data_IF_835619362608
#
_entry.id   IF_835619362608
#
_cell.length_a   1.000
_cell.length_b   1.000
_cell.length_c   1.000
_cell.angle_alpha   90.00
_cell.angle_beta   90.00
_cell.angle_gamma   90.00
#
_symmetry.space_group_name_H-M   'P 1'
#
loop_
_entity.id
_entity.type
_entity.pdbx_description
1 polymer ?
#
# COMPACT_ATOMS: atom_id res chain seq x y z
N UNK A 1 -45.95 49.15 24.54
CA UNK A 1 -44.75 49.85 24.68
C UNK A 1 -43.51 48.58 24.27
N UNK A 2 -42.88 48.94 23.25
CA UNK A 2 -42.14 49.91 22.67
C UNK A 2 -40.90 48.68 22.20
N UNK A 3 -40.74 47.68 20.87
CA UNK A 3 -39.86 48.60 19.69
C UNK A 3 -38.39 48.54 20.18
N UNK A 4 -37.76 47.92 19.42
CA UNK A 4 -36.59 48.55 18.64
C UNK A 4 -36.31 46.73 17.81
N UNK A 5 -36.22 46.75 16.28
CA UNK A 5 -35.98 47.71 15.01
C UNK A 5 -34.76 47.77 15.36
N UNK A 6 -33.63 47.34 14.69
CA UNK A 6 -32.86 47.22 13.12
C UNK A 6 -32.04 45.92 12.67
N UNK A 7 -32.68 45.63 11.22
CA UNK A 7 -32.08 45.50 9.89
C UNK A 7 -31.02 45.88 9.65
N UNK A 8 -30.31 45.23 8.51
CA UNK A 8 -30.27 45.61 6.90
C UNK A 8 -29.60 43.73 6.46
N UNK A 9 -30.34 42.77 5.74
CA UNK A 9 -30.78 42.94 4.28
C UNK A 9 -29.46 43.49 3.32
N UNK A 10 -28.84 42.60 2.57
CA UNK A 10 -29.54 41.38 1.40
C UNK A 10 -28.67 41.55 0.33
N UNK A 11 -28.50 40.44 -0.85
CA UNK A 11 -28.76 40.38 -1.95
C UNK A 11 -26.92 40.53 -2.34
N UNK A 12 -26.73 40.09 -3.53
CA UNK A 12 -27.07 39.06 -4.41
C UNK A 12 -26.06 38.88 -5.86
N UNK A 13 -25.61 38.26 -6.37
CA UNK A 13 -25.36 37.96 -7.94
C UNK A 13 -23.84 38.43 -8.66
N UNK A 14 -23.19 37.68 -9.16
CA UNK A 14 -23.25 37.12 -10.76
C UNK A 14 -21.66 38.14 -11.15
N UNK A 15 -20.71 37.59 -11.89
CA UNK A 15 -20.80 36.57 -12.89
C UNK A 15 -19.27 36.42 -13.59
N UNK A 16 -18.85 35.63 -14.18
CA UNK A 16 -18.71 36.03 -15.36
C UNK A 16 -17.11 37.01 -15.62
N UNK A 17 -15.62 36.38 -16.39
CA UNK A 17 -15.20 36.15 -17.61
C UNK A 17 -13.41 35.71 -17.88
N UNK A 18 -13.59 34.97 -19.03
CA UNK A 18 -12.27 34.56 -19.44
C UNK A 18 -11.09 35.24 -20.02
N UNK A 19 -10.15 34.64 -19.89
CA UNK A 19 -8.69 34.97 -20.42
C UNK A 19 -7.99 33.75 -20.91
N UNK A 20 -7.21 33.67 -21.91
CA UNK A 20 -6.64 32.15 -22.35
C UNK A 20 -4.88 32.89 -22.91
N UNK A 21 -4.37 32.16 -22.42
CA UNK A 21 -2.67 31.78 -23.52
C UNK A 21 -1.91 32.68 -23.22
N UNK A 22 -0.59 32.73 -23.43
CA UNK A 22 0.01 31.11 -24.29
C UNK A 22 1.31 30.59 -23.45
N UNK A 23 1.85 29.56 -24.09
CA UNK A 23 3.01 29.42 -24.11
C UNK A 23 4.37 29.09 -22.87
N UNK A 24 5.12 27.62 -22.35
CA UNK A 24 5.98 27.57 -21.96
C UNK A 24 6.18 26.44 -23.05
N UNK A 25 6.88 26.23 -23.93
CA UNK A 25 7.51 24.92 -24.78
C UNK A 25 9.09 24.70 -23.89
N UNK A 26 8.69 23.30 -23.63
CA UNK A 26 9.99 22.93 -23.45
C UNK A 26 10.09 21.35 -23.24
N UNK A 27 10.58 20.93 -24.42
CA UNK A 27 11.18 19.50 -23.77
C UNK A 27 10.82 18.14 -23.91
N UNK A 28 10.77 17.53 -24.77
CA UNK A 28 10.38 16.12 -24.17
C UNK A 28 10.81 15.03 -23.00
N UNK A 29 10.71 14.82 -21.93
CA UNK A 29 11.15 14.30 -21.44
C UNK A 29 10.39 12.43 -21.44
N UNK A 30 10.75 11.80 -21.22
CA UNK A 30 10.34 10.20 -21.45
C UNK A 30 9.64 10.33 -20.27
N UNK A 31 8.07 9.52 -20.27
CA UNK A 31 7.57 8.92 -19.55
C UNK A 31 8.63 7.83 -18.72
N UNK A 32 8.72 8.15 -17.57
CA UNK A 32 8.72 7.76 -16.36
C UNK A 32 7.07 7.41 -16.02
N UNK A 33 6.83 6.11 -16.32
CA UNK A 33 5.53 5.53 -15.80
C UNK A 33 6.04 5.80 -14.20
N UNK A 34 5.55 6.79 -13.11
CA UNK A 34 5.43 6.49 -11.60
C UNK A 34 4.42 5.65 -12.08
N UNK A 35 5.39 4.59 -11.20
CA UNK A 35 4.63 3.24 -10.77
C UNK A 35 3.97 3.34 -9.54
N UNK A 36 2.99 3.92 -9.70
CA UNK A 36 1.81 4.08 -8.84
C UNK A 36 1.64 2.79 -7.89
N UNK A 37 2.45 2.55 -7.03
CA UNK A 37 2.45 1.42 -6.40
C UNK A 37 1.37 0.85 -5.84
N UNK A 38 0.55 0.21 -6.32
CA UNK A 38 -0.80 -0.32 -5.67
C UNK A 38 -0.84 -0.01 -4.01
N UNK A 39 -1.94 0.37 -3.76
CA UNK A 39 -2.15 -0.47 -1.66
C UNK A 39 -2.77 -1.42 -2.25
N UNK A 40 -2.64 -1.89 -1.23
CA UNK A 40 -3.00 -3.16 -0.25
C UNK A 40 -4.70 -3.26 -0.31
N UNK A 41 -5.21 -4.06 -0.55
CA UNK A 41 -7.08 -3.94 -0.27
C UNK A 41 -7.50 -3.47 1.23
N UNK A 42 -8.29 -2.82 1.41
CA UNK A 42 -8.92 -2.18 2.51
C UNK A 42 -8.98 -3.62 3.86
N UNK A 43 -9.57 -4.72 3.13
CA UNK A 43 -9.90 -6.29 3.60
C UNK A 43 -8.54 -6.22 4.11
N UNK A 44 -7.75 -7.00 3.59
CA UNK A 44 -6.08 -7.48 3.52
C UNK A 44 -5.53 -6.27 4.90
N UNK A 45 -5.59 -5.08 5.07
CA UNK A 45 -5.37 -4.08 5.72
C UNK A 45 -5.71 -4.50 7.23
N UNK A 46 -7.27 -4.44 7.25
CA UNK A 46 -7.92 -4.98 8.49
C UNK A 46 -7.22 -5.72 9.13
N UNK A 47 -7.70 -7.21 8.22
CA UNK A 47 -7.07 -8.77 8.36
C UNK A 47 -5.85 -8.29 9.00
N UNK A 48 -4.62 -7.93 8.77
CA UNK A 48 -3.02 -7.62 8.87
C UNK A 48 -3.25 -7.00 10.50
N UNK A 49 -4.29 -5.59 10.24
CA UNK A 49 -4.32 -4.86 11.85
C UNK A 49 -4.36 -6.01 12.74
N UNK A 50 -5.95 -6.76 12.90
CA UNK A 50 -6.39 -7.79 13.45
C UNK A 50 -5.60 -8.69 14.13
N UNK A 51 -4.47 -9.19 12.99
CA UNK A 51 -3.55 -10.09 13.53
C UNK A 51 -2.39 -9.90 14.83
N UNK A 52 -1.85 -8.02 13.77
CA UNK A 52 -0.92 -7.63 14.91
C UNK A 52 -1.35 -7.36 16.27
N UNK A 53 -2.36 -7.04 16.46
CA UNK A 53 -3.54 -7.12 17.76
C UNK A 53 -3.45 -7.91 18.73
N UNK A 54 -3.69 -9.26 17.99
CA UNK A 54 -3.47 -10.63 18.69
C UNK A 54 -2.86 -11.24 18.95
N UNK A 55 -1.86 -11.08 18.07
CA UNK A 55 -0.49 -11.63 18.26
C UNK A 55 0.82 -10.96 19.06
N UNK A 56 0.37 -9.84 19.31
CA UNK A 56 1.57 -8.25 19.60
C UNK A 56 2.71 -8.74 18.87
N UNK A 57 2.55 -8.05 17.54
CA UNK A 57 3.61 -8.26 16.40
C UNK A 57 3.71 -7.00 15.29
N UNK A 58 4.96 -6.37 15.26
CA UNK A 58 4.63 -5.32 14.68
C UNK A 58 4.34 -5.90 12.76
N UNK A 59 3.72 -5.03 11.86
CA UNK A 59 3.61 -5.11 10.88
C UNK A 59 5.27 -4.33 9.79
N UNK A 60 5.27 -5.10 9.23
CA UNK A 60 6.59 -4.52 7.99
C UNK A 60 6.10 -4.68 6.93
N UNK A 61 6.09 -3.82 6.62
CA UNK A 61 5.90 -3.13 5.00
C UNK A 61 7.26 -3.38 3.80
N UNK A 62 7.98 -3.35 4.37
CA UNK A 62 9.50 -3.42 3.33
C UNK A 62 9.54 -4.63 2.46
N UNK A 63 8.61 -5.49 2.37
CA UNK A 63 8.29 -6.56 1.51
C UNK A 63 7.12 -6.06 0.15
N UNK A 64 6.19 -5.59 0.92
CA UNK A 64 5.79 -5.20 -0.03
C UNK A 64 5.89 -4.52 -1.33
N UNK A 65 6.70 -3.22 -1.53
CA UNK A 65 6.82 -2.73 -2.97
C UNK A 65 7.48 -3.96 -4.14
N UNK A 66 8.80 -4.71 -2.84
CA UNK A 66 9.61 -5.95 -3.75
C UNK A 66 8.56 -7.00 -4.27
N UNK A 67 7.51 -7.11 -3.58
CA UNK A 67 6.83 -8.40 -3.73
C UNK A 67 6.04 -7.90 -5.34
N UNK A 68 5.39 -6.64 -5.38
CA UNK A 68 4.80 -5.95 -6.53
C UNK A 68 5.90 -6.09 -7.85
N UNK A 69 7.16 -6.03 -7.51
CA UNK A 69 8.28 -6.20 -8.57
C UNK A 69 8.00 -7.86 -9.30
N UNK A 70 8.32 -8.41 -8.53
CA UNK A 70 8.54 -9.84 -8.37
C UNK A 70 10.21 -10.04 -8.18
N UNK A 71 10.57 -9.23 -7.38
CA UNK A 71 12.01 -9.31 -6.90
C UNK A 71 11.84 -9.87 -5.96
N UNK A 72 11.26 -10.79 -4.96
CA UNK A 72 11.16 -11.37 -3.75
C UNK A 72 10.73 -12.69 -4.37
N UNK A 73 10.90 -13.79 -3.83
CA UNK A 73 10.14 -15.38 -3.42
C UNK A 73 10.01 -15.91 -2.26
N UNK A 74 9.39 -17.03 -2.41
CA UNK A 74 8.40 -17.51 -1.18
C UNK A 74 9.72 -18.71 -1.25
N UNK A 75 10.81 -18.91 -0.44
CA UNK A 75 12.08 -20.31 -0.32
C UNK A 75 10.80 -21.26 0.32
N UNK A 76 11.01 -22.39 -0.62
CA UNK A 76 10.77 -23.46 0.19
C UNK A 76 12.18 -24.49 0.65
N UNK A 77 12.86 -24.73 1.93
CA UNK A 77 14.09 -25.77 2.19
C UNK A 77 13.09 -26.77 2.34
N UNK A 78 14.30 -27.47 1.78
CA UNK A 78 13.92 -29.59 2.03
C UNK A 78 13.42 -29.61 3.26
N UNK A 79 13.48 -28.94 4.46
CA UNK A 79 12.93 -28.97 5.83
C UNK A 79 11.22 -29.17 5.98
N UNK A 80 10.76 -28.22 4.54
CA UNK A 80 9.39 -27.87 4.46
C UNK A 80 9.33 -26.69 5.10
N UNK A 81 9.84 -26.27 5.90
CA UNK A 81 9.63 -24.65 6.41
C UNK A 81 9.66 -23.88 4.85
N UNK A 82 8.94 -22.41 5.12
CA UNK A 82 8.97 -21.26 4.21
C UNK A 82 9.65 -20.04 4.89
N UNK A 83 10.40 -19.33 3.91
CA UNK A 83 11.13 -17.84 4.13
C UNK A 83 10.96 -16.86 3.00
N UNK A 84 10.60 -15.78 3.36
CA UNK A 84 10.50 -14.85 2.11
C UNK A 84 12.07 -14.61 2.14
N UNK A 85 12.48 -14.55 0.69
CA UNK A 85 13.91 -14.46 0.27
C UNK A 85 13.72 -13.48 -0.74
N UNK A 86 14.67 -12.13 -0.48
CA UNK A 86 14.67 -11.35 -1.32
C UNK A 86 15.99 -11.52 -2.41
N UNK A 87 17.30 -11.60 -1.54
CA UNK A 87 18.14 -11.97 -1.92
C UNK A 87 18.48 -13.04 -1.17
N UNK A 88 20.27 -13.58 -1.31
CA UNK A 88 21.08 -14.69 -0.89
C UNK A 88 21.38 -14.11 0.72
N UNK A 89 21.39 -12.86 0.85
CA UNK A 89 21.92 -12.18 2.04
C UNK A 89 20.68 -11.68 2.75
N UNK A 90 19.76 -11.72 2.37
CA UNK A 90 18.09 -11.41 3.01
C UNK A 90 17.03 -11.82 2.92
N UNK A 91 16.78 -12.51 3.99
CA UNK A 91 15.70 -13.24 3.84
C UNK A 91 15.05 -13.28 5.97
N UNK A 92 13.65 -13.35 5.34
CA UNK A 92 13.18 -13.62 7.15
C UNK A 92 13.33 -14.70 7.71
N UNK A 93 13.15 -14.80 8.63
CA UNK A 93 13.12 -15.76 9.78
C UNK A 93 11.96 -17.09 9.09
N UNK A 94 11.92 -18.12 9.49
CA UNK A 94 10.69 -18.98 9.04
C UNK A 94 9.15 -18.47 9.15
N UNK A 95 8.65 -18.59 7.86
CA UNK A 95 7.41 -18.36 8.36
C UNK A 95 6.42 -19.45 8.72
N UNK A 96 5.89 -19.22 10.09
CA UNK A 96 4.80 -20.00 10.79
C UNK A 96 3.52 -19.57 10.31
N UNK A 97 2.72 -18.82 9.65
CA UNK A 97 1.05 -18.82 9.03
C UNK A 97 1.74 -18.23 7.86
N UNK A 98 0.73 -18.05 6.58
CA UNK A 98 0.22 -17.53 5.81
C UNK A 98 -1.04 -17.35 5.79
N UNK A 99 -1.83 -16.37 5.59
CA UNK A 99 -3.16 -16.11 5.26
C UNK A 99 -2.93 -15.44 3.86
N UNK A 100 -3.76 -15.74 2.88
CA UNK A 100 -4.22 -15.38 1.69
C UNK A 100 -5.60 -14.40 2.05
N UNK A 101 -5.71 -13.19 1.72
CA UNK A 101 -6.41 -12.02 1.55
C UNK A 101 -7.01 -11.75 -0.15
N UNK A 102 -8.18 -11.98 -0.63
CA UNK A 102 -8.04 -11.29 -1.89
C UNK A 102 -6.99 -11.68 -3.01
N UNK A 103 -6.10 -10.75 -3.12
CA UNK A 103 -5.27 -10.40 -3.65
C UNK A 103 -3.64 -10.32 -3.01
N UNK A 104 -3.86 -11.08 -1.98
CA UNK A 104 -2.91 -10.56 -0.81
C UNK A 104 -2.37 -11.39 -0.05
N UNK A 105 -1.00 -11.63 0.55
CA UNK A 105 -0.98 -12.52 1.63
C UNK A 105 -0.50 -11.93 2.70
N UNK A 106 -0.71 -12.51 3.89
CA UNK A 106 -0.15 -11.95 4.58
C UNK A 106 0.57 -13.16 5.12
N UNK A 107 1.68 -12.65 5.88
CA UNK A 107 2.83 -13.82 6.50
C UNK A 107 3.20 -13.54 7.99
N UNK A 108 2.85 -14.44 8.56
CA UNK A 108 3.21 -14.05 9.90
C UNK A 108 4.46 -15.28 10.20
N UNK A 109 5.76 -14.72 10.70
CA UNK A 109 6.72 -15.06 11.33
C UNK A 109 6.50 -15.03 12.73
N UNK A 110 8.02 -15.81 13.71
CA UNK A 110 8.15 -15.42 14.96
C UNK A 110 7.73 -14.00 15.72
N UNK A 111 8.55 -12.83 15.05
CA UNK A 111 8.33 -11.43 15.50
C UNK A 111 7.50 -10.60 14.77
N UNK A 112 7.45 -11.22 13.48
CA UNK A 112 6.81 -9.89 12.37
C UNK A 112 5.61 -10.13 11.74
N UNK A 113 5.00 -9.64 11.25
CA UNK A 113 3.83 -9.92 10.03
C UNK A 113 4.47 -8.63 8.88
N UNK A 114 4.20 -9.44 7.68
CA UNK A 114 4.67 -8.93 6.83
C UNK A 114 3.52 -8.99 5.56
N UNK A 115 3.31 -8.43 4.61
CA UNK A 115 2.06 -8.24 3.38
C UNK A 115 2.60 -8.30 2.06
N UNK A 116 2.85 -9.19 1.57
CA UNK A 116 2.82 -9.63 0.04
C UNK A 116 2.25 -9.43 -0.84
N UNK A 117 2.14 -9.34 -2.02
CA UNK A 117 1.35 -9.67 -3.62
C UNK A 117 1.07 -10.84 -3.60
N UNK A 118 0.12 -11.68 -4.00
CA UNK A 118 -0.39 -12.63 -4.05
C UNK A 118 0.74 -13.32 -6.21
N UNK A 119 0.75 -12.39 -6.18
CA UNK A 119 1.79 -12.94 -7.41
C UNK A 119 3.42 -13.27 -7.29
N UNK A 120 3.92 -12.88 -6.02
CA UNK A 120 5.06 -13.88 -5.35
C UNK A 120 4.86 -14.91 -5.46
N UNK A 121 6.37 -15.38 -6.49
CA UNK A 121 6.60 -16.56 -7.21
C UNK A 121 6.96 -17.60 -5.75
N UNK A 122 6.81 -18.76 -6.03
CA UNK A 122 6.97 -19.68 -4.94
C UNK A 122 8.53 -20.31 -5.61
N UNK A 123 9.37 -20.94 -4.78
CA UNK A 123 10.81 -21.63 -5.27
C UNK A 123 11.42 -22.52 -4.38
N UNK A 124 11.55 -23.63 -4.32
CA UNK A 124 12.40 -24.75 -3.65
C UNK A 124 13.93 -24.40 -3.74
N UNK A 125 14.38 -24.45 -2.40
CA UNK A 125 15.67 -23.69 -2.39
C UNK A 125 15.74 -25.11 -1.26
N UNK A 126 17.15 -25.17 -2.34
CA UNK A 126 18.30 -26.65 -1.26
C UNK A 126 19.85 -25.97 -0.49
#
# INVERSE_FOLDING_TARGET
MSSNNQQASSASSSSSSSSANPASASSGGAKASESAYRLPSNVCLQHCTKLAIVQDKPIMMDYWTPSLDKSIIIGVKETGEKLLVKSEDEYTSPIANIYKVETEYIIVTENSIYLISNETPSKKIS
#
